data_IF_981568269440
#
_entry.id   IF_981568269440
#
_cell.length_a   1.000
_cell.length_b   1.000
_cell.length_c   1.000
_cell.angle_alpha   90.00
_cell.angle_beta   90.00
_cell.angle_gamma   90.00
#
_symmetry.space_group_name_H-M   'P 1'
#
loop_
_entity.id
_entity.type
_entity.pdbx_description
1 polymer ?
#
# COMPACT_ATOMS: atom_id res chain seq x y z
N UNK A 1 25.90 1.10 16.98
CA UNK A 1 24.91 1.71 16.23
C UNK A 1 25.45 1.17 14.77
N UNK A 2 24.70 1.60 13.74
CA UNK A 2 24.61 1.80 12.00
C UNK A 2 26.07 2.02 11.45
N UNK A 3 27.12 2.92 12.00
CA UNK A 3 28.39 2.85 11.60
C UNK A 3 29.25 1.93 12.22
N UNK A 4 28.58 1.35 13.15
CA UNK A 4 29.92 0.33 13.48
C UNK A 4 29.36 -0.78 12.64
N UNK A 5 28.22 -1.41 12.12
CA UNK A 5 28.18 -2.49 11.66
C UNK A 5 28.70 -2.32 9.71
N UNK A 6 29.38 -0.99 9.69
CA UNK A 6 29.85 -0.63 8.32
C UNK A 6 30.76 -0.61 8.04
N UNK A 7 31.61 -0.71 9.29
CA UNK A 7 33.39 -0.36 9.26
C UNK A 7 33.88 -1.77 8.52
N UNK A 8 33.74 -2.85 8.51
CA UNK A 8 33.69 -4.36 7.99
C UNK A 8 32.97 -3.93 6.38
N UNK A 9 33.08 -3.38 5.66
CA UNK A 9 32.02 -3.06 4.23
C UNK A 9 31.43 -4.64 4.55
N UNK A 10 30.44 -4.87 4.68
CA UNK A 10 29.68 -6.07 4.58
C UNK A 10 28.66 -6.57 3.65
N UNK A 11 28.59 -7.46 3.16
CA UNK A 11 28.09 -7.89 2.22
C UNK A 11 25.83 -8.33 2.62
N UNK A 12 26.32 -8.26 4.29
CA UNK A 12 24.69 -8.55 4.01
C UNK A 12 24.71 -7.91 5.70
N UNK A 13 23.67 -7.21 5.58
CA UNK A 13 23.43 -6.03 7.12
C UNK A 13 22.19 -6.82 7.66
N UNK A 14 22.28 -6.75 8.98
CA UNK A 14 21.20 -7.05 9.66
C UNK A 14 20.65 -5.31 10.50
N UNK A 15 19.59 -4.92 10.47
CA UNK A 15 19.53 -3.98 11.52
C UNK A 15 17.60 -4.44 12.04
N UNK A 16 18.34 -4.15 13.18
CA UNK A 16 17.09 -4.62 14.00
C UNK A 16 16.10 -3.01 14.76
N UNK A 17 14.80 -2.65 14.38
CA UNK A 17 14.28 -1.56 14.42
C UNK A 17 15.27 -0.47 14.52
N UNK A 18 15.88 -0.40 13.35
CA UNK A 18 16.44 1.10 12.86
C UNK A 18 16.31 2.09 12.73
N UNK A 19 14.96 2.57 13.03
CA UNK A 19 14.16 3.99 12.64
C UNK A 19 13.80 4.30 14.15
N UNK A 20 13.93 3.22 14.86
CA UNK A 20 13.27 3.59 16.36
C UNK A 20 13.60 4.48 17.41
N UNK A 21 13.14 5.43 17.74
CA UNK A 21 13.49 6.51 18.82
C UNK A 21 13.81 7.60 17.84
N UNK A 22 14.27 7.65 16.60
CA UNK A 22 14.50 8.63 16.24
C UNK A 22 13.39 10.17 15.55
N UNK A 23 13.57 11.37 15.83
CA UNK A 23 13.29 12.29 15.06
C UNK A 23 12.85 12.46 13.58
N UNK A 24 12.21 13.00 13.25
CA UNK A 24 11.53 12.91 11.62
C UNK A 24 12.76 13.30 10.43
N UNK A 25 13.61 14.27 11.40
CA UNK A 25 14.60 14.94 10.08
C UNK A 25 15.39 13.33 10.26
N UNK A 26 16.08 12.71 11.05
CA UNK A 26 16.90 11.74 11.70
C UNK A 26 16.58 10.44 10.99
N UNK A 27 15.37 10.34 11.06
CA UNK A 27 14.10 9.21 10.39
C UNK A 27 14.73 9.67 8.78
N UNK A 28 14.45 10.50 8.11
CA UNK A 28 14.68 10.45 6.47
C UNK A 28 15.63 10.66 6.19
N UNK A 29 17.11 10.92 6.84
CA UNK A 29 18.75 10.51 7.10
C UNK A 29 18.88 8.96 6.91
N UNK A 30 18.02 8.64 7.60
CA UNK A 30 18.71 6.93 7.82
C UNK A 30 17.52 6.20 6.56
N UNK A 31 16.75 6.51 6.44
CA UNK A 31 15.86 5.80 5.30
C UNK A 31 16.64 6.07 4.40
N UNK A 32 17.23 7.36 4.01
CA UNK A 32 18.30 7.36 2.55
C UNK A 32 19.01 6.98 2.91
N UNK A 33 19.98 6.46 3.65
CA UNK A 33 21.57 5.72 3.81
C UNK A 33 20.90 4.24 3.46
N UNK A 34 20.17 3.81 3.91
CA UNK A 34 19.22 2.14 3.94
C UNK A 34 19.04 2.45 2.39
N UNK A 35 18.78 2.55 1.99
CA UNK A 35 18.31 2.69 0.35
C UNK A 35 19.62 2.77 -0.34
N UNK A 36 20.54 3.62 0.03
CA UNK A 36 22.01 4.04 -0.84
C UNK A 36 22.63 2.31 -0.73
N UNK A 37 22.59 1.80 1.19
CA UNK A 37 22.97 0.11 1.16
C UNK A 37 22.44 -0.60 -0.06
N UNK A 38 21.08 -0.29 0.36
CA UNK A 38 20.61 -1.50 -0.58
C UNK A 38 20.98 -1.72 -1.59
N UNK A 39 21.54 -0.62 -2.43
CA UNK A 39 21.59 -0.92 -4.21
C UNK A 39 22.80 -1.66 -4.39
N UNK A 40 23.88 -2.08 -3.33
CA UNK A 40 25.16 -2.97 -3.69
C UNK A 40 25.29 -3.98 -2.21
N UNK A 41 24.37 -3.98 -1.63
CA UNK A 41 24.32 -5.18 -0.06
C UNK A 41 22.97 -5.64 -0.17
N UNK A 42 23.21 -6.48 0.48
CA UNK A 42 21.88 -6.98 1.49
C UNK A 42 21.36 -6.81 2.33
N UNK A 43 20.03 -6.10 2.79
CA UNK A 43 19.64 -5.56 3.70
C UNK A 43 19.00 -6.03 4.58
N UNK A 44 19.01 -6.76 5.37
CA UNK A 44 17.83 -7.15 5.84
C UNK A 44 17.09 -6.48 7.45
N UNK A 45 15.92 -6.16 7.56
CA UNK A 45 15.41 -4.84 8.83
C UNK A 45 14.32 -5.73 9.26
N UNK A 46 14.56 -5.84 10.37
CA UNK A 46 13.47 -6.01 11.55
C UNK A 46 12.47 -4.40 11.87
N UNK A 47 11.36 -4.48 11.59
CA UNK A 47 10.59 -3.14 12.11
C UNK A 47 8.90 -3.81 12.57
N UNK A 48 8.08 -2.81 13.31
CA UNK A 48 6.73 -3.37 13.38
C UNK A 48 6.15 -2.30 13.01
N UNK A 49 6.88 -1.03 11.99
CA UNK A 49 6.08 0.25 11.22
C UNK A 49 6.11 -0.14 9.92
N UNK A 50 4.73 -0.19 9.46
CA UNK A 50 4.41 -0.68 7.85
C UNK A 50 4.79 0.46 6.96
N UNK A 51 4.97 1.29 7.72
CA UNK A 51 5.23 3.09 6.62
C UNK A 51 7.06 2.87 6.30
N UNK A 52 7.49 2.05 7.45
CA UNK A 52 8.94 1.70 7.15
C UNK A 52 9.31 0.58 5.78
N UNK A 53 8.62 -0.44 5.94
CA UNK A 53 8.36 -1.65 5.09
C UNK A 53 8.31 -0.62 3.74
N UNK A 54 7.24 -0.08 3.52
CA UNK A 54 6.90 0.57 2.02
C UNK A 54 7.59 1.51 1.48
N UNK A 55 8.59 2.05 2.23
CA UNK A 55 9.40 2.85 2.28
C UNK A 55 10.84 1.82 2.02
N UNK A 56 11.09 1.22 2.39
CA UNK A 56 12.86 1.05 2.52
C UNK A 56 12.73 -0.33 1.46
N UNK A 57 11.82 -1.76 1.75
CA UNK A 57 12.03 -3.06 1.34
C UNK A 57 11.47 -2.95 0.21
N UNK A 58 12.31 -4.08 -0.81
CA UNK A 58 11.53 -4.75 -1.88
C UNK A 58 10.81 -6.13 -2.01
N UNK A 59 11.28 -7.00 -0.78
CA UNK A 59 10.53 -8.21 -0.10
C UNK A 59 10.24 -8.02 1.39
N UNK A 60 8.94 -8.54 1.57
CA UNK A 60 8.84 -8.95 2.92
C UNK A 60 8.57 -10.16 3.65
N UNK A 61 8.86 -10.27 4.74
CA UNK A 61 8.62 -11.70 5.57
C UNK A 61 7.95 -11.15 6.68
N UNK A 62 6.84 -11.92 6.67
CA UNK A 62 5.98 -11.35 8.28
C UNK A 62 6.00 -12.94 8.64
N UNK A 63 6.15 -12.55 10.05
CA UNK A 63 6.51 -13.65 11.25
C UNK A 63 4.72 -13.97 12.05
N UNK A 64 4.37 -14.95 12.56
CA UNK A 64 3.32 -14.71 13.43
C UNK A 64 3.87 -16.08 14.19
N UNK A 65 3.29 -15.95 15.70
CA UNK A 65 3.80 -17.05 16.54
C UNK A 65 5.41 -18.01 15.80
N UNK A 66 6.08 -17.44 15.32
CA UNK A 66 7.31 -18.00 15.00
C UNK A 66 7.30 -18.95 13.73
N UNK A 67 6.12 -18.56 13.25
CA UNK A 67 5.91 -19.16 11.59
C UNK A 67 6.10 -18.09 10.63
N UNK A 68 6.41 -18.79 9.52
CA UNK A 68 6.67 -17.03 8.72
C UNK A 68 5.09 -17.48 7.67
N UNK A 69 4.50 -16.51 7.88
CA UNK A 69 3.22 -16.46 7.25
C UNK A 69 2.77 -15.60 5.62
N UNK A 70 3.84 -14.85 5.45
CA UNK A 70 4.31 -14.64 4.49
C UNK A 70 5.30 -14.18 3.92
N UNK A 71 6.04 -14.44 2.84
CA UNK A 71 7.63 -14.35 2.29
C UNK A 71 7.45 -14.13 0.53
N UNK A 72 6.81 -12.26 0.18
CA UNK A 72 6.72 -12.00 -1.01
C UNK A 72 7.48 -10.86 -1.45
N UNK A 73 7.84 -10.70 -2.51
CA UNK A 73 7.96 -8.97 -3.31
C UNK A 73 6.94 -8.02 -2.75
N UNK A 74 7.06 -7.14 -2.38
CA UNK A 74 6.81 -5.73 -2.48
C UNK A 74 5.48 -5.65 -3.19
N UNK A 75 6.49 -5.49 -4.38
CA UNK A 75 5.60 -5.02 -5.65
C UNK A 75 4.85 -6.40 -6.11
N UNK A 76 4.77 -7.50 -5.69
CA UNK A 76 3.81 -8.73 -6.10
C UNK A 76 2.40 -8.32 -4.86
N UNK A 77 2.93 -8.11 -4.05
CA UNK A 77 1.99 -7.86 -2.95
C UNK A 77 0.59 -7.05 -3.40
N UNK A 78 1.43 -5.35 -3.75
CA UNK A 78 0.57 -4.65 -4.60
C UNK A 78 0.04 -4.69 -5.75
N UNK A 79 0.64 -5.99 -6.48
CA UNK A 79 0.09 -6.04 -7.76
C UNK A 79 -1.65 -7.13 -7.61
N UNK A 80 -1.28 -7.14 -6.45
CA UNK A 80 -2.36 -8.93 -5.58
C UNK A 80 -3.47 -8.07 -5.54
N UNK A 81 -3.10 -6.64 -4.92
CA UNK A 81 -4.35 -6.38 -4.09
C UNK A 81 -5.79 -5.65 -5.20
N UNK A 82 -6.95 -5.99 -4.29
CA UNK A 82 -7.85 -5.42 -5.48
C UNK A 82 -7.79 -3.91 -5.52
N UNK A 83 -7.91 -3.58 -6.29
CA UNK A 83 -8.30 -1.66 -6.57
C UNK A 83 -9.20 -1.72 -6.40
N UNK A 84 -9.44 -0.75 -5.36
CA UNK A 84 -10.29 -0.07 -4.59
C UNK A 84 -10.31 1.75 -4.95
N UNK A 85 -11.53 1.98 -6.01
CA UNK A 85 -11.48 3.56 -5.97
C UNK A 85 -12.69 4.39 -5.30
N UNK A 86 -12.45 4.56 -4.30
CA UNK A 86 -12.92 5.57 -3.35
C UNK A 86 -14.19 6.75 -4.37
N UNK A 87 -14.98 6.86 -4.15
CA UNK A 87 -16.22 8.14 -5.05
C UNK A 87 -17.16 8.24 -4.42
N UNK A 88 -17.13 9.85 -4.22
CA UNK A 88 -18.37 10.99 -3.69
C UNK A 88 -19.17 11.51 -4.69
N UNK A 89 -20.21 11.16 -4.56
CA UNK A 89 -20.81 11.98 -5.61
C UNK A 89 -21.78 12.77 -5.19
N UNK A 90 -22.59 14.00 -5.60
CA UNK A 90 -23.46 15.45 -5.02
C UNK A 90 -24.74 14.43 -4.82
N UNK A 91 -24.89 13.28 -5.53
CA UNK A 91 -26.40 12.52 -5.52
C UNK A 91 -26.31 10.87 -5.21
N UNK A 92 -27.13 10.67 -5.03
CA UNK A 92 -27.16 9.06 -4.78
C UNK A 92 -27.33 8.11 -5.93
N UNK A 93 -26.57 7.24 -6.24
CA UNK A 93 -26.90 6.26 -7.22
C UNK A 93 -26.48 4.58 -7.05
N UNK A 94 -27.73 4.26 -7.83
CA UNK A 94 -27.80 3.08 -7.58
C UNK A 94 -27.00 1.98 -7.95
N UNK A 95 -26.00 1.35 -7.00
CA UNK A 95 -25.59 0.39 -7.20
C UNK A 95 -24.59 -0.05 -8.65
N UNK A 96 -25.76 -0.77 -8.79
CA UNK A 96 -26.14 -1.72 -10.44
C UNK A 96 -25.71 -0.61 -11.35
N UNK A 97 -25.62 0.74 -11.16
CA UNK A 97 -25.75 1.79 -12.25
C UNK A 97 -24.13 1.39 -12.29
N UNK A 98 -23.15 1.53 -11.49
CA UNK A 98 -21.96 1.93 -11.15
C UNK A 98 -20.96 0.13 -11.75
N UNK A 99 -21.49 -0.93 -11.04
CA UNK A 99 -21.23 -2.14 -11.79
C UNK A 99 -21.44 -2.57 -13.33
N UNK A 100 -22.12 -1.49 -14.33
CA UNK A 100 -21.98 -1.36 -15.79
C UNK A 100 -20.94 -1.32 -16.28
N UNK A 101 -20.56 -0.49 -15.54
CA UNK A 101 -19.03 0.34 -16.00
C UNK A 101 -18.16 -1.19 -16.00
N UNK A 102 -17.05 -0.97 -17.42
CA UNK A 102 -16.44 -1.62 -17.80
C UNK A 102 -15.27 -1.96 -16.12
N UNK A 103 -14.82 -2.94 -16.33
CA UNK A 103 -13.76 -3.42 -15.29
C UNK A 103 -14.44 -3.42 -13.90
N UNK A 104 -15.43 -3.10 -13.37
CA UNK A 104 -15.46 -3.19 -12.47
C UNK A 104 -16.57 -4.44 -11.80
N UNK A 105 -15.98 -4.82 -10.65
CA UNK A 105 -16.24 -6.36 -10.47
C UNK A 105 -17.85 -6.16 -9.07
N UNK A 106 -17.38 -5.05 -8.25
CA UNK A 106 -18.53 -4.59 -7.83
C UNK A 106 -18.32 -3.54 -6.87
N UNK A 107 -19.49 -2.80 -7.00
CA UNK A 107 -19.73 -1.44 -6.46
C UNK A 107 -20.42 -1.68 -5.00
N UNK A 108 -20.13 -1.00 -3.91
CA UNK A 108 -20.47 -1.05 -2.75
C UNK A 108 -20.97 0.71 -1.93
N UNK A 109 -21.70 0.84 -1.61
CA UNK A 109 -22.27 1.91 -1.06
C UNK A 109 -21.77 2.07 0.79
N UNK A 110 -20.69 2.64 0.71
CA UNK A 110 -20.52 2.37 2.48
C UNK A 110 -21.05 3.91 3.02
N UNK A 111 -21.23 5.25 2.66
CA UNK A 111 -22.29 5.81 3.28
C UNK A 111 -22.98 6.79 2.55
N UNK A 112 -24.38 7.15 2.38
CA UNK A 112 -24.65 8.03 2.26
C UNK A 112 -24.66 8.09 0.59
N UNK A 113 -23.35 9.12 -0.15
CA UNK A 113 -23.33 9.31 -1.43
C UNK A 113 -21.99 8.57 -1.48
N UNK A 114 -21.37 7.86 -0.68
CA UNK A 114 -20.02 7.28 -0.89
C UNK A 114 -19.77 5.86 -1.50
N UNK A 115 -18.97 6.04 -2.09
CA UNK A 115 -19.00 4.11 -3.07
C UNK A 115 -17.05 3.48 -2.59
N UNK A 116 -17.32 2.80 -3.09
CA UNK A 116 -16.20 1.67 -2.64
C UNK A 116 -16.26 1.24 -4.36
N UNK A 117 -15.60 1.35 -5.43
CA UNK A 117 -16.12 0.38 -6.50
C UNK A 117 -14.29 -0.78 -6.96
N UNK A 118 -14.68 -2.00 -6.99
CA UNK A 118 -13.44 -2.77 -6.48
C UNK A 118 -13.23 -3.44 -8.15
N UNK A 119 -12.34 -3.22 -8.37
CA UNK A 119 -11.87 -3.08 -10.03
C UNK A 119 -11.09 -4.58 -9.92
N UNK A 120 -11.23 -5.29 -11.39
CA UNK A 120 -10.54 -6.04 -12.05
C UNK A 120 -9.54 -5.94 -13.12
N UNK A 121 -8.12 -6.07 -12.43
CA UNK A 121 -7.46 -5.96 -13.63
C UNK A 121 -6.61 -4.62 -12.48
N UNK A 122 -5.14 -3.98 -13.63
CA UNK A 122 -4.50 -2.87 -13.11
C UNK A 122 -4.86 -2.10 -13.66
N UNK A 123 -6.22 -1.62 -14.17
CA UNK A 123 -6.09 -0.27 -15.19
C UNK A 123 -6.71 0.86 -14.13
N UNK A 124 -6.39 1.84 -14.38
CA UNK A 124 -7.06 2.94 -13.97
C UNK A 124 -8.34 3.33 -14.01
N UNK A 125 -9.38 2.86 -13.45
CA UNK A 125 -10.74 3.22 -14.16
C UNK A 125 -11.58 4.60 -13.55
N UNK A 126 -10.77 5.41 -12.85
CA UNK A 126 -10.74 6.82 -12.64
C UNK A 126 -11.36 7.78 -13.94
N UNK A 127 -10.87 7.71 -15.00
CA UNK A 127 -11.48 8.42 -16.18
C UNK A 127 -12.66 7.65 -16.33
N UNK A 128 -12.88 6.51 -16.10
CA UNK A 128 -14.18 5.59 -16.44
C UNK A 128 -15.32 6.42 -15.84
N UNK A 129 -15.37 6.40 -14.56
CA UNK A 129 -15.80 7.10 -13.33
C UNK A 129 -16.24 8.10 -13.58
N UNK A 130 -15.04 9.51 -14.16
CA UNK A 130 -15.46 10.26 -14.62
C UNK A 130 -16.38 10.68 -15.58
N UNK A 131 -16.22 10.07 -16.54
CA UNK A 131 -16.97 10.15 -17.68
C UNK A 131 -18.22 9.58 -17.67
N UNK A 132 -18.35 8.39 -16.82
CA UNK A 132 -19.78 8.14 -16.48
C UNK A 132 -20.42 9.64 -15.65
N UNK A 133 -19.63 9.84 -14.69
CA UNK A 133 -20.13 10.99 -14.12
C UNK A 133 -20.97 12.08 -14.30
N UNK A 134 -19.93 12.39 -15.73
CA UNK A 134 -20.60 13.84 -16.43
C UNK A 134 -21.85 12.87 -17.26
N UNK A 135 -21.56 12.27 -17.82
CA UNK A 135 -22.98 11.50 -18.93
C UNK A 135 -23.93 11.44 -18.22
N UNK A 136 -23.95 11.36 -16.90
CA UNK A 136 -25.03 11.63 -15.73
C UNK A 136 -25.61 12.79 -15.43
N UNK A 137 -24.37 13.56 -15.26
CA UNK A 137 -24.99 15.33 -15.04
C UNK A 137 -24.62 15.44 -13.29
N UNK A 138 -23.64 14.01 -13.31
CA UNK A 138 -23.29 14.37 -11.41
C UNK A 138 -22.00 14.83 -11.48
N UNK A 139 -21.94 15.29 -9.86
CA UNK A 139 -20.66 15.61 -9.76
C UNK A 139 -19.65 14.60 -8.90
N UNK A 140 -18.06 14.87 -9.17
CA UNK A 140 -17.68 14.38 -8.14
C UNK A 140 -17.36 15.50 -7.31
N UNK A 141 -17.55 14.45 -6.05
CA UNK A 141 -16.56 15.31 -4.73
C UNK A 141 -15.30 14.92 -4.49
N UNK A 142 -15.13 13.37 -4.66
CA UNK A 142 -14.10 12.80 -4.35
C UNK A 142 -13.80 11.99 -5.03
N UNK A 143 -12.45 11.42 -5.31
CA UNK A 143 -12.33 10.54 -6.54
C UNK A 143 -10.43 9.86 -6.43
N UNK A 144 -10.60 8.99 -5.62
CA UNK A 144 -9.15 8.41 -5.21
C UNK A 144 -8.98 7.07 -5.36
N UNK A 145 -7.93 6.45 -5.61
CA UNK A 145 -7.59 5.10 -5.11
C UNK A 145 -7.57 4.57 -3.56
N UNK A 146 -8.37 3.99 -2.62
CA UNK A 146 -8.15 3.40 -1.62
C UNK A 146 -7.18 1.97 -1.53
N UNK A 147 -5.99 2.09 -1.75
CA UNK A 147 -4.90 1.08 -1.57
C UNK A 147 -5.60 0.18 -0.45
N UNK A 148 -5.55 -1.12 -0.10
CA UNK A 148 -5.47 -1.69 0.87
C UNK A 148 -4.07 -1.05 1.19
N UNK A 149 -3.90 -1.13 2.71
CA UNK A 149 -3.09 -0.84 3.01
C UNK A 149 -2.25 -2.15 3.41
N UNK A 150 -0.88 -2.07 3.91
CA UNK A 150 0.04 -3.58 4.04
C UNK A 150 -0.62 -3.81 5.84
N UNK A 151 -1.21 -2.32 6.52
CA UNK A 151 -1.62 -2.70 7.06
C UNK A 151 -3.09 -3.65 7.94
N UNK A 152 -4.04 -3.26 6.54
CA UNK A 152 -4.79 -3.98 6.53
C UNK A 152 -4.68 -5.54 6.43
N UNK A 153 -3.51 -5.72 5.34
CA UNK A 153 -3.20 -7.01 4.83
C UNK A 153 -2.11 -7.40 6.28
N UNK A 154 -1.41 -7.32 6.75
CA UNK A 154 -1.25 -7.69 8.28
C UNK A 154 -1.95 -7.90 9.32
N UNK A 155 -2.51 -7.11 8.99
CA UNK A 155 -4.07 -7.72 10.44
C UNK A 155 -5.53 -9.09 10.00
N UNK A 156 -5.13 -8.98 8.51
CA UNK A 156 -5.49 -10.42 8.13
C UNK A 156 -4.71 -11.84 8.40
N UNK A 157 -3.72 -11.58 7.92
CA UNK A 157 -2.54 -12.57 8.07
C UNK A 157 -2.12 -12.98 9.49
N UNK A 158 -2.70 -12.13 10.61
CA UNK A 158 -2.04 -11.93 12.01
C UNK A 158 -3.36 -12.50 13.25
N UNK A 159 -4.54 -12.40 12.64
CA UNK A 159 -5.60 -12.50 13.20
C UNK A 159 -5.84 -13.78 13.49
#
# INVERSE_FOLDING_TARGET
>A
GLAAALIHDPQLLILDEPTTGLDPNQLVSIRKLIRELGKDKTVLLSTHILQEVDALCDRVIIINKGEIVLDQALEELRNKQEQIIEVSFDYRIEVVALEKLPNIQKAVNTHDFDYELYINGTQDMRPSVFDFAHDNGLKILNLQFKNESLEQLFKKLTA
#
